data_IF_034531773480
#
_entry.id   IF_034531773480
#
_cell.length_a   1.000
_cell.length_b   1.000
_cell.length_c   1.000
_cell.angle_alpha   90.00
_cell.angle_beta   90.00
_cell.angle_gamma   90.00
#
_symmetry.space_group_name_H-M   'P 1'
#
loop_
_entity.id
_entity.type
_entity.pdbx_description
1 polymer ?
#
# COMPACT_ATOMS: atom_id res chain seq x y z
N UNK A 1 5.35 -13.39 14.66
CA UNK A 1 4.58 -14.34 15.61
C UNK A 1 3.47 -15.25 15.21
N UNK A 2 3.37 -16.59 15.20
CA UNK A 2 2.21 -17.33 14.75
C UNK A 2 0.96 -17.12 15.23
N UNK A 3 0.00 -17.34 14.45
CA UNK A 3 -1.77 -16.77 15.01
C UNK A 3 -1.96 -18.35 15.56
N UNK A 4 -2.71 -18.38 17.05
CA UNK A 4 -3.77 -19.23 17.86
C UNK A 4 -4.04 -19.61 16.60
N UNK A 5 -4.86 -19.32 15.50
CA UNK A 5 -5.75 -19.82 14.67
C UNK A 5 -5.45 -20.79 13.48
N UNK A 6 -3.91 -20.44 13.24
CA UNK A 6 -3.12 -21.16 12.45
C UNK A 6 -2.52 -22.38 13.15
N UNK A 7 -1.91 -22.49 14.23
CA UNK A 7 -1.69 -23.65 15.04
C UNK A 7 -3.03 -24.24 14.90
N UNK A 8 -4.32 -23.62 15.49
CA UNK A 8 -5.41 -24.46 15.70
C UNK A 8 -5.74 -25.39 14.54
N UNK A 9 -5.76 -24.96 13.45
CA UNK A 9 -6.07 -25.26 11.74
C UNK A 9 -5.19 -26.08 11.67
N UNK A 10 -4.01 -26.06 11.76
CA UNK A 10 -2.71 -27.34 12.01
C UNK A 10 -2.86 -28.32 12.50
N UNK A 11 -3.61 -27.95 14.15
CA UNK A 11 -3.64 -29.32 14.54
C UNK A 11 -4.61 -30.47 14.31
N UNK A 12 -6.09 -29.41 13.77
CA UNK A 12 -7.25 -30.00 13.39
C UNK A 12 -7.14 -31.23 12.20
N UNK A 13 -6.13 -30.74 11.67
CA UNK A 13 -5.39 -31.11 9.96
C UNK A 13 -5.15 -32.67 10.44
N UNK A 14 -3.79 -32.68 11.62
CA UNK A 14 -2.74 -33.55 11.98
C UNK A 14 -3.67 -34.05 12.52
N UNK A 15 -5.10 -34.15 13.51
CA UNK A 15 -6.07 -34.98 14.30
C UNK A 15 -6.90 -35.72 13.35
N UNK A 16 -7.38 -34.71 12.06
CA UNK A 16 -8.17 -35.61 11.16
C UNK A 16 -7.47 -37.26 10.03
N UNK A 17 -5.94 -36.82 10.33
CA UNK A 17 -5.24 -38.09 9.26
C UNK A 17 -4.93 -39.03 10.55
N UNK A 18 -4.02 -38.16 11.95
CA UNK A 18 -3.25 -39.03 12.60
C UNK A 18 -4.27 -40.29 13.45
N UNK A 19 -5.91 -39.23 13.73
CA UNK A 19 -6.66 -39.60 14.39
C UNK A 19 -6.52 -39.64 16.59
N UNK A 20 -5.61 -39.28 16.33
CA UNK A 20 -4.45 -38.60 17.96
C UNK A 20 -5.37 -37.24 17.72
N UNK A 21 -5.21 -36.69 19.53
CA UNK A 21 -5.54 -35.78 20.16
C UNK A 21 -4.30 -35.16 19.96
N UNK A 22 -3.96 -33.48 20.28
CA UNK A 22 -3.16 -32.94 20.11
C UNK A 22 -3.29 -31.43 20.81
N UNK A 23 -2.14 -31.08 21.49
CA UNK A 23 -2.39 -29.94 22.04
C UNK A 23 -0.90 -29.19 21.59
N UNK A 24 -1.07 -27.74 21.40
CA UNK A 24 0.33 -26.53 21.64
C UNK A 24 -0.42 -25.69 22.65
N UNK A 25 0.68 -25.63 23.60
CA UNK A 25 1.00 -24.59 24.45
C UNK A 25 2.44 -23.53 24.94
N UNK A 26 2.23 -22.65 24.92
CA UNK A 26 4.00 -21.58 25.19
C UNK A 26 4.37 -22.48 26.58
N UNK A 27 5.60 -21.96 26.38
CA UNK A 27 6.12 -22.22 27.48
C UNK A 27 6.03 -22.01 29.39
N UNK A 28 4.72 -21.12 29.74
CA UNK A 28 4.11 -20.75 30.99
C UNK A 28 2.68 -21.87 30.88
N UNK A 29 2.89 -22.54 30.25
CA UNK A 29 2.04 -23.66 30.64
C UNK A 29 0.14 -23.37 29.81
N UNK A 30 0.06 -21.90 29.22
CA UNK A 30 -0.82 -21.74 28.37
C UNK A 30 -1.54 -22.05 27.06
N UNK A 31 -2.56 -23.07 27.01
CA UNK A 31 -2.50 -23.74 25.88
C UNK A 31 -2.79 -22.80 25.01
N UNK A 32 -2.43 -22.63 23.68
CA UNK A 32 -2.57 -21.99 22.16
C UNK A 32 -3.51 -22.35 21.62
N UNK A 33 -3.35 -24.28 21.39
CA UNK A 33 -4.21 -24.74 20.19
C UNK A 33 -4.68 -26.05 21.18
N UNK A 34 -6.20 -26.48 20.84
CA UNK A 34 -6.26 -28.15 21.60
C UNK A 34 -6.83 -28.53 20.57
N UNK A 35 -6.86 -30.03 20.64
CA UNK A 35 -8.52 -30.76 20.19
C UNK A 35 -8.63 -31.91 20.49
N UNK A 36 -8.40 -31.70 22.28
CA UNK A 36 -8.84 -32.31 23.58
C UNK A 36 -10.33 -32.08 23.95
N UNK A 37 -11.54 -33.21 24.47
CA UNK A 37 -12.04 -32.83 24.30
C UNK A 37 -12.27 -32.35 25.73
N UNK A 38 -11.94 -33.19 26.86
CA UNK A 38 -11.96 -32.67 27.80
C UNK A 38 -10.87 -31.60 28.12
N UNK A 39 -10.95 -30.57 29.00
CA UNK A 39 -10.58 -29.54 29.79
C UNK A 39 -9.76 -30.31 30.99
N UNK A 40 -8.23 -30.68 30.71
CA UNK A 40 -7.46 -31.20 31.58
C UNK A 40 -6.69 -29.95 31.47
N UNK A 41 -5.97 -29.70 33.23
CA UNK A 41 -5.03 -28.83 33.55
C UNK A 41 -4.16 -29.61 33.43
N UNK A 42 -2.84 -28.94 32.20
CA UNK A 42 -1.57 -29.60 32.02
C UNK A 42 -0.65 -28.72 31.94
N UNK A 43 -0.89 -27.61 33.01
CA UNK A 43 -0.05 -25.99 32.94
C UNK A 43 1.49 -26.36 33.85
N UNK A 44 1.43 -27.34 34.84
CA UNK A 44 2.30 -27.77 35.29
C UNK A 44 3.27 -28.67 35.11
N UNK A 45 2.23 -29.58 34.42
CA UNK A 45 3.44 -30.51 33.87
C UNK A 45 4.17 -29.80 32.60
N UNK A 46 3.68 -28.87 31.84
CA UNK A 46 3.98 -27.94 30.87
C UNK A 46 5.60 -27.67 31.06
N UNK A 47 5.58 -26.61 31.95
CA UNK A 47 6.08 -25.85 33.00
C UNK A 47 7.61 -26.68 33.48
N UNK A 48 6.85 -28.10 34.01
CA UNK A 48 8.12 -28.59 34.87
C UNK A 48 8.74 -29.60 33.16
N UNK A 49 7.60 -29.82 32.37
CA UNK A 49 9.10 -30.09 31.30
C UNK A 49 9.61 -29.37 30.25
N UNK A 50 9.36 -28.01 30.28
CA UNK A 50 9.65 -26.87 29.35
C UNK A 50 11.30 -26.55 30.54
N UNK A 51 11.52 -26.82 31.54
CA UNK A 51 12.17 -26.60 32.35
C UNK A 51 13.53 -27.49 32.16
N UNK A 52 13.15 -29.27 31.67
CA UNK A 52 14.20 -30.34 31.66
C UNK A 52 14.92 -30.14 30.65
N UNK A 53 16.10 -30.63 30.65
CA UNK A 53 16.88 -31.50 29.40
C UNK A 53 16.13 -32.37 28.25
N UNK A 54 15.04 -33.04 28.42
CA UNK A 54 14.59 -33.95 27.60
C UNK A 54 14.01 -33.10 26.66
N UNK A 55 14.41 -33.45 25.18
CA UNK A 55 13.86 -32.71 24.18
C UNK A 55 12.21 -33.39 23.77
N UNK A 56 11.68 -34.87 25.08
CA UNK A 56 10.25 -35.51 24.45
C UNK A 56 10.45 -36.21 25.67
N UNK A 57 9.17 -36.34 26.34
CA UNK A 57 8.55 -36.70 27.92
C UNK A 57 7.56 -37.60 27.79
N UNK A 58 6.85 -38.86 28.32
CA UNK A 58 5.82 -39.39 28.47
C UNK A 58 5.75 -38.94 30.02
N UNK A 59 4.53 -38.95 30.34
CA UNK A 59 4.05 -38.37 31.78
C UNK A 59 2.83 -38.82 31.39
N UNK A 60 2.11 -38.97 32.46
CA UNK A 60 0.72 -38.92 32.51
C UNK A 60 -0.23 -39.32 31.71
N UNK A 61 0.34 -40.17 30.96
CA UNK A 61 -0.50 -40.95 29.71
C UNK A 61 -0.53 -40.08 28.24
N UNK A 62 0.45 -38.88 28.70
CA UNK A 62 0.28 -37.73 27.33
C UNK A 62 1.89 -37.74 27.24
N UNK A 63 2.38 -37.63 25.77
CA UNK A 63 3.59 -37.17 25.05
C UNK A 63 4.03 -35.67 25.01
N UNK A 64 5.02 -35.09 25.76
CA UNK A 64 5.29 -33.79 25.72
C UNK A 64 6.64 -33.60 24.72
N UNK A 65 6.48 -32.49 23.62
CA UNK A 65 7.64 -32.62 22.77
C UNK A 65 8.02 -31.36 22.83
N UNK A 66 9.10 -30.98 22.92
CA UNK A 66 9.72 -29.39 22.55
C UNK A 66 9.75 -29.12 21.07
N UNK A 67 9.30 -28.21 20.74
CA UNK A 67 9.18 -27.18 19.68
C UNK A 67 10.43 -26.26 19.46
N UNK A 68 11.22 -25.89 19.14
CA UNK A 68 12.30 -25.46 19.25
C UNK A 68 12.07 -23.96 17.61
N UNK A 69 12.17 -22.97 17.89
CA UNK A 69 12.47 -21.93 16.68
C UNK A 69 14.06 -21.27 16.94
N UNK A 70 14.70 -21.69 16.12
CA UNK A 70 16.14 -21.81 16.08
C UNK A 70 17.18 -22.76 16.80
N UNK A 71 17.55 -21.74 18.21
CA UNK A 71 17.62 -22.77 19.45
C UNK A 71 17.10 -22.29 20.42
N UNK A 72 15.90 -21.44 20.64
CA UNK A 72 14.98 -20.91 21.48
C UNK A 72 13.80 -21.72 21.33
N UNK A 73 13.66 -22.38 22.84
CA UNK A 73 12.53 -23.04 23.08
C UNK A 73 11.26 -22.31 22.69
N UNK A 74 10.63 -22.43 21.94
CA UNK A 74 9.09 -21.66 21.57
C UNK A 74 7.58 -22.24 22.21
N UNK A 75 7.34 -23.49 21.73
CA UNK A 75 6.17 -24.21 22.37
C UNK A 75 6.21 -25.45 22.81
N UNK A 76 5.11 -26.07 23.65
CA UNK A 76 5.47 -27.64 24.15
C UNK A 76 4.12 -28.05 22.91
N UNK A 77 4.52 -28.92 22.25
CA UNK A 77 3.70 -29.82 21.51
C UNK A 77 2.90 -31.16 22.94
N UNK A 78 1.63 -31.58 22.94
CA UNK A 78 1.47 -31.98 23.96
C UNK A 78 0.29 -33.31 22.69
N UNK A 79 0.83 -34.72 22.89
CA UNK A 79 0.09 -35.53 21.81
C UNK A 79 -0.79 -36.68 23.17
N UNK A 80 -1.73 -37.59 22.99
CA UNK A 80 -2.22 -38.37 23.48
C UNK A 80 -3.50 -39.54 22.69
N UNK A 81 -3.10 -40.73 22.72
CA UNK A 81 -4.27 -41.41 22.18
C UNK A 81 -3.88 -43.17 22.16
N UNK A 82 -4.55 -44.03 21.95
CA UNK A 82 -4.68 -45.33 22.52
C UNK A 82 -3.70 -45.80 21.79
N UNK A 83 -2.97 -45.52 20.67
CA UNK A 83 -2.56 -46.39 19.86
C UNK A 83 -0.35 -46.14 19.79
N UNK A 84 0.69 -47.44 19.63
CA UNK A 84 1.75 -47.35 19.94
C UNK A 84 1.99 -45.90 19.10
N UNK A 85 1.93 -45.88 17.97
CA UNK A 85 1.96 -44.53 16.65
C UNK A 85 2.44 -43.21 17.41
N UNK A 86 1.99 -42.96 18.54
CA UNK A 86 2.03 -41.66 19.55
C UNK A 86 3.06 -40.64 19.53
N UNK A 87 3.94 -41.18 19.66
CA UNK A 87 5.61 -40.77 19.40
C UNK A 87 6.02 -40.54 18.27
N UNK A 88 5.17 -41.37 17.31
CA UNK A 88 6.01 -40.94 15.91
C UNK A 88 4.92 -39.88 14.98
N UNK A 89 4.07 -40.12 15.67
CA UNK A 89 3.10 -38.91 15.07
C UNK A 89 3.55 -37.71 15.78
N UNK A 90 3.79 -37.60 16.78
CA UNK A 90 4.09 -36.58 17.68
C UNK A 90 5.27 -35.51 17.10
N UNK A 91 5.96 -36.89 16.88
CA UNK A 91 7.46 -36.22 16.19
C UNK A 91 7.26 -35.36 14.74
N UNK A 92 6.56 -36.19 14.26
CA UNK A 92 5.77 -35.63 12.62
C UNK A 92 4.86 -34.09 13.03
N UNK A 93 3.96 -34.37 13.97
CA UNK A 93 3.47 -33.14 14.19
C UNK A 93 4.36 -31.51 14.96
N UNK A 94 5.69 -32.00 15.55
CA UNK A 94 6.74 -31.28 15.81
C UNK A 94 7.21 -30.67 14.40
N UNK A 95 7.79 -31.50 14.01
CA UNK A 95 8.25 -31.49 12.61
C UNK A 95 7.44 -29.94 11.60
N UNK A 96 6.59 -30.59 11.63
CA UNK A 96 4.89 -29.68 10.82
C UNK A 96 5.42 -28.16 11.13
N UNK A 97 4.92 -27.99 12.63
CA UNK A 97 5.07 -26.76 13.29
C UNK A 97 5.89 -25.95 13.32
N UNK A 98 7.37 -26.82 13.01
CA UNK A 98 8.76 -26.01 12.78
C UNK A 98 8.81 -25.87 11.63
N UNK A 99 8.22 -26.61 10.70
CA UNK A 99 8.28 -25.84 9.13
C UNK A 99 7.45 -24.74 9.13
N UNK A 100 5.79 -24.27 9.83
CA UNK A 100 5.59 -23.47 9.72
C UNK A 100 5.80 -22.31 10.41
N UNK A 101 6.72 -22.16 11.50
CA UNK A 101 7.78 -21.16 12.27
C UNK A 101 8.77 -20.95 10.90
N UNK A 102 9.02 -21.45 10.30
CA UNK A 102 10.42 -21.07 9.79
C UNK A 102 9.94 -20.10 8.39
N UNK A 103 8.90 -20.96 7.73
CA UNK A 103 8.11 -19.98 7.07
C UNK A 103 7.53 -18.47 7.17
N UNK A 104 6.65 -18.58 8.81
CA UNK A 104 5.96 -17.70 9.24
C UNK A 104 7.26 -16.20 9.43
N UNK A 105 8.62 -16.79 10.31
CA UNK A 105 9.56 -16.01 10.01
C UNK A 105 9.72 -15.13 8.73
N UNK A 106 10.24 -16.16 7.62
CA UNK A 106 10.74 -15.82 6.20
C UNK A 106 9.61 -14.76 5.68
N UNK A 107 8.36 -14.63 5.97
CA UNK A 107 7.15 -14.00 5.59
C UNK A 107 7.44 -12.77 6.27
N UNK A 108 7.56 -12.34 7.23
CA UNK A 108 7.66 -11.80 8.03
C UNK A 108 8.67 -10.72 8.24
N UNK A 109 10.36 -11.92 7.70
CA UNK A 109 10.76 -10.81 7.50
C UNK A 109 11.45 -10.63 5.95
N UNK A 110 10.45 -10.84 5.06
CA UNK A 110 10.42 -10.30 4.25
C UNK A 110 9.60 -9.09 4.23
N UNK A 111 8.63 -8.93 4.35
CA UNK A 111 7.66 -7.91 4.97
C UNK A 111 7.84 -6.78 5.76
N UNK A 112 9.34 -7.20 6.64
CA UNK A 112 9.89 -5.94 7.24
C UNK A 112 10.87 -5.16 6.56
N UNK A 113 11.64 -6.02 5.64
CA UNK A 113 12.66 -5.65 4.48
C UNK A 113 11.96 -4.49 3.89
N UNK A 114 10.74 -4.98 2.87
CA UNK A 114 10.23 -4.37 2.28
C UNK A 114 9.58 -2.95 2.78
N UNK A 115 8.95 -2.92 3.94
CA UNK A 115 8.34 -1.81 4.90
C UNK A 115 9.61 -0.59 4.85
N UNK A 116 10.92 -1.27 5.01
CA UNK A 116 12.28 -0.60 5.65
C UNK A 116 12.62 0.05 4.35
N UNK A 117 12.42 -0.75 3.00
CA UNK A 117 13.03 -0.31 1.89
C UNK A 117 12.42 1.10 1.24
N UNK A 118 10.98 0.59 1.34
CA UNK A 118 9.97 1.55 1.01
C UNK A 118 9.97 3.11 1.64
N UNK A 119 10.27 2.69 2.96
CA UNK A 119 10.68 4.05 3.81
C UNK A 119 12.21 4.37 3.91
N UNK A 120 12.90 4.20 3.40
CA UNK A 120 14.48 4.87 3.16
C UNK A 120 15.23 4.36 4.17
N UNK A 121 14.61 3.22 5.27
CA UNK A 121 15.46 3.40 6.23
C UNK A 121 16.66 2.37 6.50
N UNK A 122 16.83 1.92 5.08
CA UNK A 122 18.09 1.11 4.98
C UNK A 122 19.12 1.20 4.22
N UNK A 123 20.83 1.25 4.84
CA UNK A 123 21.58 1.21 4.36
C UNK A 123 22.30 0.32 2.71
N UNK A 124 22.70 0.73 2.18
CA UNK A 124 22.69 0.22 0.63
C UNK A 124 23.33 -1.07 0.50
N UNK A 125 24.10 -0.98 1.31
CA UNK A 125 24.94 -2.11 1.50
C UNK A 125 24.03 -3.57 2.61
N UNK A 126 23.11 -2.80 3.25
CA UNK A 126 21.74 -3.72 3.90
C UNK A 126 20.91 -3.90 3.18
N UNK A 127 20.41 -3.40 1.98
CA UNK A 127 19.56 -3.61 1.20
C UNK A 127 20.06 -5.20 0.04
N UNK A 128 21.74 -4.80 -0.14
CA UNK A 128 21.80 -5.90 -1.21
C UNK A 128 22.06 -7.02 -0.30
N UNK A 129 22.58 -7.13 1.05
CA UNK A 129 22.73 -8.64 2.07
C UNK A 129 21.56 -9.26 2.35
N UNK A 130 20.36 -8.16 2.54
CA UNK A 130 18.87 -8.79 2.77
C UNK A 130 18.41 -9.28 1.75
N UNK A 131 18.39 -8.53 0.58
CA UNK A 131 17.76 -8.90 -1.03
C UNK A 131 18.38 -10.67 -1.39
N UNK A 132 19.56 -10.75 -0.96
CA UNK A 132 20.71 -12.09 -0.74
C UNK A 132 19.86 -13.08 -0.45
N UNK A 133 20.00 -12.75 1.63
CA UNK A 133 19.30 -13.15 2.23
C UNK A 133 17.94 -13.99 2.41
N UNK A 134 16.74 -12.99 1.23
CA UNK A 134 15.73 -13.62 1.33
C UNK A 134 15.30 -13.92 0.01
N UNK A 135 16.15 -14.25 -0.68
CA UNK A 135 15.85 -14.76 -2.09
C UNK A 135 15.18 -14.02 -3.44
N UNK A 136 15.47 -12.81 -2.54
CA UNK A 136 15.14 -11.59 -3.51
C UNK A 136 15.84 -10.88 -4.81
N UNK A 137 15.30 -10.95 -6.18
CA UNK A 137 16.12 -10.58 -6.93
C UNK A 137 16.04 -9.19 -7.42
N UNK A 138 17.71 -9.04 -7.20
CA UNK A 138 18.19 -7.24 -6.85
C UNK A 138 18.03 -6.30 -8.55
N UNK A 139 18.53 -6.77 -9.88
CA UNK A 139 18.48 -6.58 -10.91
C UNK A 139 16.60 -7.07 -11.61
N UNK A 140 15.53 -6.72 -11.44
CA UNK A 140 14.71 -6.44 -11.75
C UNK A 140 13.36 -5.66 -11.75
N UNK A 141 13.16 -5.35 -12.97
CA UNK A 141 12.43 -3.98 -13.41
C UNK A 141 10.66 -4.44 -12.00
N UNK A 142 10.62 -3.02 -11.64
CA UNK A 142 9.80 -3.01 -10.51
C UNK A 142 9.01 -1.76 -11.01
N UNK A 143 7.82 -1.86 -9.99
CA UNK A 143 6.87 -0.07 -10.30
C UNK A 143 6.21 -0.68 -8.72
N UNK A 144 6.07 0.59 -8.20
CA UNK A 144 5.46 1.08 -6.88
C UNK A 144 3.66 1.54 -7.12
N UNK A 145 2.75 0.62 -6.85
CA UNK A 145 1.71 1.02 -6.62
C UNK A 145 0.97 1.74 -5.25
N UNK A 146 0.59 2.32 -5.91
CA UNK A 146 0.01 3.03 -3.61
C UNK A 146 -1.84 3.56 -4.65
N UNK A 147 -2.21 2.97 -3.22
CA UNK A 147 -4.17 2.53 -3.19
C UNK A 147 -3.89 3.27 -2.28
N UNK A 148 -5.05 4.02 -2.25
CA UNK A 148 -5.63 4.94 -1.32
C UNK A 148 -7.26 4.40 -0.77
N UNK A 149 -7.84 4.45 -0.11
CA UNK A 149 -9.13 4.55 0.25
C UNK A 149 -9.93 5.74 1.00
N UNK A 150 -11.03 6.16 0.64
CA UNK A 150 -11.36 7.08 1.89
C UNK A 150 -12.04 6.53 3.26
N UNK A 151 -12.15 5.59 3.33
CA UNK A 151 -12.24 4.46 4.57
C UNK A 151 -11.29 3.81 5.13
N UNK A 152 -11.44 3.23 6.29
CA UNK A 152 -10.46 2.25 6.65
C UNK A 152 -10.26 1.14 5.94
N UNK A 153 -8.88 0.41 5.43
CA UNK A 153 -9.24 -0.50 4.47
C UNK A 153 -8.61 -1.65 5.45
N UNK A 154 -9.81 -2.62 5.34
CA UNK A 154 -9.64 -3.85 6.27
C UNK A 154 -8.88 -4.69 6.14
N UNK A 155 -8.93 -6.15 6.19
CA UNK A 155 -7.96 -6.82 6.04
C UNK A 155 -8.75 -7.98 4.97
N UNK A 156 -10.14 -7.73 4.34
CA UNK A 156 -10.47 -8.34 3.36
C UNK A 156 -9.54 -7.94 1.96
N UNK A 157 -9.69 -6.53 2.01
CA UNK A 157 -8.76 -5.79 0.76
C UNK A 157 -7.24 -6.11 0.42
N UNK A 158 -6.77 -6.09 1.43
CA UNK A 158 -5.33 -6.35 1.42
C UNK A 158 -5.53 -7.97 1.15
N UNK A 159 -5.89 -8.82 1.42
CA UNK A 159 -5.77 -10.09 1.33
C UNK A 159 -6.51 -10.20 -0.20
N UNK A 160 -7.84 -9.69 -0.83
CA UNK A 160 -8.13 -9.98 -2.09
C UNK A 160 -6.75 -9.23 -3.38
N UNK A 161 -6.20 -8.25 -2.65
CA UNK A 161 -4.62 -7.71 -2.94
C UNK A 161 -3.84 -8.59 -3.43
N UNK A 162 -3.53 -9.27 -1.99
CA UNK A 162 -2.22 -10.79 -2.08
C UNK A 162 -2.81 -11.64 -3.32
N UNK A 163 -4.42 -12.07 -3.58
CA UNK A 163 -4.57 -12.81 -3.96
C UNK A 163 -4.44 -12.76 -5.52
N UNK A 164 -5.05 -11.51 -5.82
CA UNK A 164 -4.90 -10.97 -6.80
C UNK A 164 -3.39 -10.99 -7.36
N UNK A 165 -2.54 -11.03 -6.99
CA UNK A 165 -0.95 -10.69 -7.13
C UNK A 165 -0.32 -12.24 -7.44
N UNK A 166 -1.61 -13.23 -6.77
CA UNK A 166 -0.93 -14.35 -6.57
C UNK A 166 0.36 -14.69 -6.19
N UNK A 167 -0.03 -16.21 -4.75
CA UNK A 167 1.59 -16.11 -4.32
C UNK A 167 2.63 -16.86 -4.78
N UNK A 168 2.71 -16.90 -5.99
CA UNK A 168 3.83 -17.47 -6.26
C UNK A 168 4.60 -16.43 -7.46
N UNK A 169 4.27 -15.28 -7.54
CA UNK A 169 4.58 -13.74 -8.01
C UNK A 169 5.57 -13.45 -6.89
N UNK A 170 6.78 -12.72 -7.76
CA UNK A 170 7.83 -11.84 -6.34
C UNK A 170 7.33 -10.47 -6.38
N UNK A 171 6.19 -10.25 -6.06
CA UNK A 171 5.51 -9.32 -5.98
C UNK A 171 5.07 -8.79 -4.44
N UNK A 172 5.02 -7.81 -3.96
CA UNK A 172 4.91 -7.66 -2.86
C UNK A 172 3.26 -6.39 -2.42
N UNK A 173 2.77 -6.70 -1.62
CA UNK A 173 1.78 -6.30 -0.74
C UNK A 173 1.63 -6.04 0.45
N UNK A 174 1.85 -4.41 1.03
CA UNK A 174 1.66 -4.55 1.98
C UNK A 174 0.96 -3.15 2.51
N UNK A 175 1.13 -2.68 3.84
CA UNK A 175 0.04 -1.60 4.29
C UNK A 175 0.93 -0.70 4.97
N UNK A 176 0.92 0.64 5.28
CA UNK A 176 2.04 1.77 5.73
C UNK A 176 0.81 1.99 6.83
N UNK A 177 -0.42 1.88 6.84
CA UNK A 177 -1.35 2.87 7.57
C UNK A 177 -2.79 1.83 7.04
N UNK A 178 -3.48 2.48 7.63
CA UNK A 178 -4.72 2.04 8.01
C UNK A 178 -5.86 2.45 6.56
N UNK A 179 -5.08 3.45 5.87
CA UNK A 179 -5.94 3.75 4.73
C UNK A 179 -5.17 3.35 3.39
N UNK A 180 -3.68 3.03 3.06
CA UNK A 180 -2.79 3.07 1.89
C UNK A 180 -1.79 1.41 1.96
N UNK A 181 -2.94 0.61 1.00
CA UNK A 181 -2.08 -0.58 0.52
C UNK A 181 -0.91 -0.08 -0.20
N UNK A 182 0.49 -0.82 -0.22
CA UNK A 182 1.31 -0.43 -1.34
C UNK A 182 1.53 -1.50 -1.74
N UNK A 183 1.69 -1.90 -3.44
CA UNK A 183 1.90 -3.11 -4.24
C UNK A 183 3.35 -2.53 -4.90
N UNK A 184 4.33 -3.24 -4.53
CA UNK A 184 5.73 -3.36 -5.50
C UNK A 184 5.16 -4.55 -6.73
N UNK A 185 5.11 -4.19 -7.73
CA UNK A 185 4.89 -5.08 -8.46
C UNK A 185 6.08 -5.63 -9.48
N UNK A 186 7.08 -6.48 -9.56
CA UNK A 186 7.88 -7.06 -10.77
C UNK A 186 7.27 -7.23 -11.94
N UNK A 187 7.48 -6.48 -12.95
CA UNK A 187 7.56 -6.51 -14.56
C UNK A 187 8.50 -7.08 -15.34
N UNK A 188 7.96 -8.06 -16.54
CA UNK A 188 8.70 -8.40 -17.42
C UNK A 188 9.29 -7.43 -18.15
N UNK A 189 10.35 -7.64 -18.81
CA UNK A 189 11.37 -6.83 -19.51
C UNK A 189 10.69 -6.37 -20.79
N UNK A 190 9.89 -6.78 -21.42
CA UNK A 190 8.75 -5.96 -22.56
C UNK A 190 7.91 -4.85 -21.72
N UNK A 191 7.34 -4.66 -20.31
CA UNK A 191 6.60 -4.31 -19.79
C UNK A 191 6.75 -3.15 -20.28
N UNK A 192 5.77 -1.99 -20.49
CA UNK A 192 5.77 -0.57 -21.09
C UNK A 192 5.19 -0.18 -19.25
N UNK A 193 4.63 1.43 -19.70
CA UNK A 193 3.89 2.11 -18.40
C UNK A 193 2.58 1.70 -19.33
N UNK A 194 2.00 1.42 -20.65
CA UNK A 194 0.97 0.98 -21.00
C UNK A 194 0.26 -0.64 -20.32
N UNK A 195 0.76 -1.45 -19.63
CA UNK A 195 1.03 -2.88 -19.04
C UNK A 195 0.44 -2.01 -17.65
N UNK A 196 1.39 -1.19 -17.16
CA UNK A 196 1.65 -0.65 -15.81
C UNK A 196 -0.12 0.12 -15.57
N UNK A 197 -0.71 0.66 -16.49
CA UNK A 197 -1.78 1.24 -16.79
C UNK A 197 -2.82 0.49 -16.34
N UNK A 198 -2.67 -0.99 -16.63
CA UNK A 198 -3.67 -1.91 -17.02
C UNK A 198 -3.65 -2.66 -15.69
N UNK A 199 -2.79 -2.56 -15.30
CA UNK A 199 -2.43 -3.77 -13.74
C UNK A 199 -3.41 -2.58 -12.76
N UNK A 200 -3.12 -1.33 -13.10
CA UNK A 200 -3.62 -0.01 -11.90
C UNK A 200 -4.82 -0.32 -12.20
N UNK A 201 -5.72 -0.34 -13.26
CA UNK A 201 -7.20 -0.06 -13.86
C UNK A 201 -7.87 -1.68 -13.32
N UNK A 202 -7.01 -2.67 -13.83
CA UNK A 202 -7.52 -4.08 -12.73
C UNK A 202 -7.51 -3.95 -11.62
N UNK A 203 -6.87 -3.85 -10.88
CA UNK A 203 -6.60 -3.25 -9.10
C UNK A 203 -7.87 -2.51 -8.86
N UNK A 204 -7.90 -1.46 -9.36
CA UNK A 204 -9.07 -0.50 -9.24
C UNK A 204 -10.33 -1.15 -9.40
N UNK A 205 -10.87 -1.67 -10.62
CA UNK A 205 -12.05 -3.10 -10.84
C UNK A 205 -11.77 -3.98 -10.03
N UNK A 206 -11.16 -4.73 -9.66
CA UNK A 206 -11.40 -5.90 -8.38
C UNK A 206 -12.07 -5.34 -6.89
N UNK A 207 -11.20 -4.04 -6.53
CA UNK A 207 -11.18 -3.36 -5.34
C UNK A 207 -12.82 -3.03 -5.16
N UNK A 208 -13.20 -2.42 -6.64
CA UNK A 208 -14.91 -1.87 -6.54
C UNK A 208 -15.75 -2.84 -6.87
N UNK A 209 -15.43 -3.66 -7.28
CA UNK A 209 -16.24 -4.91 -7.35
C UNK A 209 -16.83 -5.94 -6.33
N UNK A 210 -15.58 -6.53 -6.04
CA UNK A 210 -15.23 -7.84 -4.76
C UNK A 210 -15.28 -6.86 -3.10
N UNK A 211 -14.75 -6.33 -3.37
CA UNK A 211 -14.39 -5.58 -1.92
C UNK A 211 -15.75 -4.05 -1.64
N UNK A 212 -16.31 -3.57 -2.88
CA UNK A 212 -16.80 -2.25 -2.69
C UNK A 212 -16.36 -0.89 -2.21
N UNK A 213 -14.89 -0.67 -2.09
CA UNK A 213 -14.44 0.23 -2.04
C UNK A 213 -14.05 1.19 -3.33
N UNK A 214 -14.71 2.37 -2.97
CA UNK A 214 -13.88 3.65 -3.76
C UNK A 214 -12.63 4.06 -2.91
N UNK A 215 -11.81 3.40 -4.49
CA UNK A 215 -10.33 3.47 -4.14
C UNK A 215 -9.53 4.55 -5.08
N UNK A 216 -8.50 4.92 -4.76
CA UNK A 216 -8.03 6.13 -6.05
C UNK A 216 -6.45 5.10 -5.68
N UNK A 217 -5.57 4.76 -7.19
CA UNK A 217 -4.44 4.28 -7.61
C UNK A 217 -3.78 4.92 -7.92
N UNK A 218 -2.47 5.33 -7.43
CA UNK A 218 -1.38 6.07 -7.84
C UNK A 218 -0.03 4.99 -8.35
N UNK A 219 0.68 5.30 -9.40
CA UNK A 219 2.00 4.62 -9.07
C UNK A 219 3.32 5.64 -10.06
N UNK A 220 4.10 5.27 -9.03
CA UNK A 220 5.42 5.57 -9.29
C UNK A 220 6.55 5.15 -10.97
N UNK A 221 7.31 5.95 -11.15
CA UNK A 221 8.28 5.37 -12.09
C UNK A 221 8.78 3.94 -12.02
N UNK A 222 9.05 3.10 -13.38
CA UNK A 222 9.66 2.15 -13.39
C UNK A 222 11.18 2.08 -12.70
N UNK A 223 11.49 1.40 -11.64
CA UNK A 223 12.51 1.04 -11.95
C UNK A 223 13.42 -0.08 -11.66
N UNK A 224 14.76 0.06 -12.45
CA UNK A 224 15.68 -1.76 -12.67
C UNK A 224 16.02 -2.38 -11.63
N UNK A 225 16.63 -1.49 -10.49
CA UNK A 225 17.13 -2.10 -9.16
C UNK A 225 16.29 -1.93 -7.85
N UNK A 226 16.32 -2.62 -7.07
CA UNK A 226 15.67 -2.83 -5.65
C UNK A 226 15.62 -1.65 -4.91
N UNK A 227 17.07 -1.19 -5.03
CA UNK A 227 17.57 0.25 -4.11
C UNK A 227 16.40 1.20 -4.59
N UNK A 228 15.90 1.11 -5.84
CA UNK A 228 15.55 2.14 -6.56
C UNK A 228 13.50 2.02 -5.87
N UNK A 229 13.51 1.27 -5.32
CA UNK A 229 12.39 0.54 -5.13
C UNK A 229 11.36 1.90 -3.85
N UNK A 230 12.22 2.86 -3.17
CA UNK A 230 12.13 3.66 -2.50
C UNK A 230 11.61 5.08 -2.84
N UNK A 231 12.37 4.97 -4.36
CA UNK A 231 12.00 6.30 -5.21
C UNK A 231 10.63 6.12 -6.21
N UNK A 232 10.62 4.83 -6.40
CA UNK A 232 9.07 4.55 -7.13
C UNK A 232 8.11 4.78 -5.99
N UNK A 233 8.28 4.87 -4.81
CA UNK A 233 7.42 4.52 -3.81
C UNK A 233 7.08 6.43 -3.41
N UNK A 234 7.68 7.39 -3.38
CA UNK A 234 7.78 8.36 -3.19
C UNK A 234 7.34 9.16 -4.05
N UNK A 235 7.31 8.86 -5.50
CA UNK A 235 6.73 9.92 -6.66
C UNK A 235 5.64 8.83 -6.75
N UNK A 236 5.11 7.82 -6.00
CA UNK A 236 3.42 7.34 -6.31
C UNK A 236 3.06 7.89 -5.18
N UNK A 237 3.20 8.43 -4.09
CA UNK A 237 3.20 8.74 -2.66
C UNK A 237 2.49 10.50 -3.11
N UNK A 238 4.08 10.81 -4.07
CA UNK A 238 3.33 12.21 -4.91
C UNK A 238 2.17 12.43 -5.82
N UNK A 239 1.90 11.66 -6.87
CA UNK A 239 0.93 11.20 -8.11
C UNK A 239 -0.25 11.04 -7.09
N UNK A 240 -0.25 10.56 -5.91
CA UNK A 240 -1.79 10.52 -5.35
C UNK A 240 -1.44 11.82 -4.75
N UNK A 241 -1.12 12.43 -3.62
CA UNK A 241 -1.60 14.19 -3.50
C UNK A 241 -1.31 15.28 -4.83
N UNK A 242 -0.74 15.05 -5.25
CA UNK A 242 -1.21 15.66 -6.43
C UNK A 242 -2.18 15.31 -7.08
N UNK A 243 -2.76 14.24 -7.69
CA UNK A 243 -3.79 13.95 -7.83
C UNK A 243 -5.16 14.33 -7.68
N UNK A 244 -5.46 14.54 -6.41
CA UNK A 244 -6.06 15.10 -5.11
C UNK A 244 -6.60 16.21 -5.42
N UNK A 245 -5.44 16.95 -6.06
CA UNK A 245 -5.37 18.38 -6.11
C UNK A 245 -5.98 18.96 -7.03
N UNK A 246 -4.90 18.42 -8.20
CA UNK A 246 -5.25 18.60 -9.71
C UNK A 246 -6.30 18.06 -10.79
N UNK A 247 -6.40 16.71 -10.09
CA UNK A 247 -7.06 15.55 -11.04
C UNK A 247 -7.98 14.72 -10.36
N UNK A 248 -8.84 15.78 -9.31
CA UNK A 248 -9.62 15.06 -8.80
C UNK A 248 -10.82 13.98 -9.51
N UNK A 249 -11.10 14.41 -10.44
CA UNK A 249 -12.12 12.83 -11.50
C UNK A 249 -11.23 11.92 -12.29
N UNK A 250 -9.26 12.25 -11.76
CA UNK A 250 -8.85 10.81 -12.01
C UNK A 250 -8.87 10.04 -10.85
N UNK A 251 -9.16 8.50 -11.14
CA UNK A 251 -8.96 7.31 -9.80
C UNK A 251 -7.39 6.71 -9.82
N UNK A 252 -6.80 6.72 -11.48
CA UNK A 252 -5.84 6.61 -11.41
C UNK A 252 -4.99 7.39 -11.90
N UNK A 253 -3.67 7.78 -11.07
CA UNK A 253 -2.95 9.21 -11.37
C UNK A 253 -1.32 8.31 -11.39
N UNK A 254 -0.65 8.51 -12.43
CA UNK A 254 0.74 8.01 -12.96
C UNK A 254 1.61 9.28 -12.46
N UNK A 255 2.56 9.52 -12.07
CA UNK A 255 4.22 10.33 -11.33
C UNK A 255 4.03 10.94 -12.60
N UNK A 256 4.58 10.35 -13.75
CA UNK A 256 5.26 10.33 -15.37
C UNK A 256 3.82 11.95 -16.08
N UNK A 257 2.60 11.37 -15.58
CA UNK A 257 1.52 12.41 -16.38
C UNK A 257 1.42 13.10 -15.28
N UNK A 258 1.96 13.83 -14.40
CA UNK A 258 1.58 14.73 -13.33
C UNK A 258 1.82 16.39 -14.35
N UNK A 259 2.75 16.35 -15.35
CA UNK A 259 3.55 17.70 -16.28
C UNK A 259 4.02 18.90 -14.69
N UNK A 260 3.00 20.11 -14.94
CA UNK A 260 3.40 20.92 -14.56
C UNK A 260 2.89 20.77 -12.79
N UNK A 261 1.91 19.89 -12.50
CA UNK A 261 1.28 19.99 -11.27
C UNK A 261 2.54 19.21 -10.31
N UNK A 262 3.27 18.72 -10.59
CA UNK A 262 4.54 17.83 -9.61
C UNK A 262 5.64 19.22 -9.05
N UNK A 263 5.61 19.91 -9.93
CA UNK A 263 6.43 20.91 -9.98
C UNK A 263 5.62 21.99 -9.04
N UNK A 264 4.37 22.60 -8.67
CA UNK A 264 3.92 23.59 -8.51
C UNK A 264 3.94 22.99 -6.63
N UNK A 265 3.31 21.61 -6.29
CA UNK A 265 3.18 20.91 -5.56
C UNK A 265 4.44 21.13 -4.72
N UNK A 266 5.53 20.91 -5.09
CA UNK A 266 7.33 21.54 -4.63
C UNK A 266 7.30 23.04 -4.13
N UNK A 267 6.20 23.57 -4.41
CA UNK A 267 6.59 25.41 -4.09
C UNK A 267 6.69 25.37 -2.80
N UNK A 268 7.41 26.01 -2.16
CA UNK A 268 7.40 26.76 -0.70
C UNK A 268 5.99 27.35 -0.71
N UNK A 269 5.17 27.54 -0.01
CA UNK A 269 4.20 28.55 0.46
C UNK A 269 4.53 29.80 0.47
N UNK A 270 5.45 30.55 1.09
CA UNK A 270 5.98 31.63 1.18
C UNK A 270 5.96 32.14 -0.23
N UNK A 271 6.75 31.49 -1.17
CA UNK A 271 6.57 31.49 -2.48
C UNK A 271 5.16 31.63 -3.51
N UNK A 272 4.78 30.76 -3.47
CA UNK A 272 3.03 30.83 -3.48
C UNK A 272 2.32 32.32 -3.23
N UNK A 273 2.20 32.21 -1.83
CA UNK A 273 1.85 33.61 -1.64
C UNK A 273 2.43 35.10 -2.10
N UNK A 274 3.46 34.86 -2.33
CA UNK A 274 3.73 35.82 -2.92
C UNK A 274 3.79 36.34 -4.33
N UNK A 275 4.04 35.21 -5.25
CA UNK A 275 3.29 34.95 -6.52
C UNK A 275 1.66 35.39 -6.86
N UNK A 276 1.00 34.23 -5.93
CA UNK A 276 -0.48 35.21 -6.32
C UNK A 276 -0.37 36.43 -5.82
N UNK A 277 0.16 37.15 -4.79
CA UNK A 277 0.13 38.89 -4.85
C UNK A 277 0.33 39.48 -5.35
N UNK A 278 1.43 39.08 -6.66
CA UNK A 278 1.78 39.88 -7.45
C UNK A 278 0.81 39.47 -8.91
N UNK A 279 0.09 38.83 -9.14
CA UNK A 279 -0.83 38.51 -10.04
C UNK A 279 -2.01 39.03 -10.08
N UNK A 280 -2.99 38.89 -8.69
CA UNK A 280 -3.97 39.02 -8.09
C UNK A 280 -3.97 40.32 -6.82
N UNK A 281 -3.60 41.86 -7.91
CA UNK A 281 -3.28 42.83 -7.05
C UNK A 281 -4.66 43.43 -6.72
N UNK A 282 -5.65 43.65 -7.36
CA UNK A 282 -6.94 44.24 -6.90
C UNK A 282 -8.01 43.21 -7.29
N UNK A 283 -7.67 41.94 -7.50
CA UNK A 283 -9.01 41.00 -7.50
C UNK A 283 -8.45 39.70 -6.36
N UNK A 284 -9.09 39.47 -6.12
CA UNK A 284 -9.10 37.65 -5.26
C UNK A 284 -9.43 36.82 -6.52
N UNK A 285 -8.46 35.55 -6.37
CA UNK A 285 -8.77 34.17 -7.35
C UNK A 285 -10.31 34.12 -6.63
N UNK A 286 -11.24 34.08 -5.28
CA UNK A 286 -12.24 33.88 -4.97
C UNK A 286 -13.55 34.41 -5.35
N UNK A 287 -13.25 35.77 -5.63
CA UNK A 287 -14.03 36.56 -6.51
C UNK A 287 -14.76 36.49 -8.02
N UNK A 288 -13.62 35.37 -8.32
CA UNK A 288 -14.22 35.03 -10.15
C UNK A 288 -15.66 34.09 -9.43
N UNK A 289 -16.40 34.46 -10.21
CA UNK A 289 -17.86 33.65 -10.38
C UNK A 289 -17.76 32.22 -11.07
N UNK A 290 -18.70 31.73 -10.77
CA UNK A 290 -18.78 30.10 -11.35
C UNK A 290 -18.40 29.91 -12.87
N UNK A 291 -19.24 31.35 -13.24
CA UNK A 291 -19.31 31.30 -14.88
C UNK A 291 -18.06 31.89 -15.68
N UNK A 292 -17.42 32.70 -14.69
CA UNK A 292 -15.90 32.87 -14.94
C UNK A 292 -15.06 32.03 -15.07
N UNK A 293 -15.33 30.87 -14.24
CA UNK A 293 -14.02 29.71 -13.60
C UNK A 293 -14.22 29.01 -15.25
N UNK A 294 -15.62 28.58 -15.50
CA UNK A 294 -16.27 27.57 -16.55
C UNK A 294 -15.45 28.17 -17.41
N UNK A 295 -15.57 29.89 -18.19
CA UNK A 295 -14.62 30.42 -19.04
C UNK A 295 -13.53 30.34 -19.40
N UNK A 296 -12.60 30.08 -18.13
CA UNK A 296 -11.30 29.64 -18.33
C UNK A 296 -11.35 28.59 -18.39
N UNK A 297 -11.76 27.44 -17.82
CA UNK A 297 -11.08 26.56 -18.24
C UNK A 297 -11.24 25.84 -19.44
N UNK A 298 -13.03 26.23 -19.97
CA UNK A 298 -13.21 25.96 -21.75
C UNK A 298 -11.99 26.81 -22.18
N UNK A 299 -11.44 27.86 -22.29
CA UNK A 299 -10.89 28.35 -22.91
C UNK A 299 -9.35 27.87 -23.23
N UNK A 300 -8.67 27.64 -21.97
CA UNK A 300 -7.70 26.43 -21.90
C UNK A 300 -8.15 25.10 -22.92
N UNK A 301 -9.38 24.43 -22.39
CA UNK A 301 -9.47 23.24 -22.67
C UNK A 301 -9.53 23.06 -24.45
N UNK A 302 -10.05 24.46 -25.33
CA UNK A 302 -9.72 24.60 -26.34
C UNK A 302 -8.42 25.38 -26.89
N UNK A 303 -7.22 24.83 -26.38
CA UNK A 303 -5.52 25.75 -26.90
C UNK A 303 -6.45 27.37 -27.08
N UNK A 304 -6.78 28.49 -26.41
CA UNK A 304 -7.31 29.53 -26.41
C UNK A 304 -7.87 29.86 -27.31
N UNK A 305 -8.81 28.94 -27.96
CA UNK A 305 -9.40 29.47 -29.55
C UNK A 305 -10.69 29.38 -28.97
N UNK A 306 -11.23 31.24 -29.22
CA UNK A 306 -11.76 32.29 -29.21
C UNK A 306 -13.31 31.34 -29.32
N UNK A 307 -13.40 30.64 -30.80
CA UNK A 307 -14.65 30.51 -31.95
C UNK A 307 -15.19 28.95 -31.38
N UNK A 308 -13.96 28.20 -30.70
CA UNK A 308 -14.18 26.70 -30.48
C UNK A 308 -14.82 26.98 -29.16
N UNK A 309 -14.48 28.20 -28.01
CA UNK A 309 -14.71 27.80 -26.51
C UNK A 309 -16.42 28.34 -26.39
N UNK A 310 -16.43 29.68 -27.44
CA UNK A 310 -17.75 30.26 -27.57
C UNK A 310 -19.12 29.28 -27.98
N UNK A 311 -18.83 28.25 -28.66
CA UNK A 311 -19.18 26.93 -29.23
C UNK A 311 -19.49 26.03 -28.42
N UNK A 312 -18.93 25.81 -27.42
CA UNK A 312 -19.18 24.89 -26.34
C UNK A 312 -19.74 25.29 -25.16
N UNK A 313 -19.72 26.62 -25.43
CA UNK A 313 -20.21 27.47 -24.40
C UNK A 313 -21.44 27.70 -24.23
N UNK A 314 -21.70 27.87 -25.79
CA UNK A 314 -23.02 27.83 -26.54
C UNK A 314 -23.18 29.18 -26.11
N UNK A 315 -22.42 30.90 -26.27
CA UNK A 315 -22.45 31.78 -26.17
C UNK A 315 -21.88 32.61 -27.26
N UNK A 316 -22.18 33.92 -27.55
CA UNK A 316 -21.72 34.50 -28.77
C UNK A 316 -20.33 34.60 -28.23
N UNK A 317 -19.79 34.66 -29.71
CA UNK A 317 -18.15 34.83 -29.44
C UNK A 317 -17.91 36.71 -29.17
N UNK A 318 -18.97 37.26 -29.32
CA UNK A 318 -18.36 38.72 -28.53
C UNK A 318 -18.90 38.33 -27.15
N UNK A 319 -19.56 38.01 -26.81
CA UNK A 319 -19.41 38.00 -25.27
C UNK A 319 -18.46 37.02 -24.41
N UNK A 320 -17.79 35.92 -25.09
CA UNK A 320 -16.12 36.10 -24.82
C UNK A 320 -15.19 36.46 -25.03
N UNK A 321 -15.33 37.36 -26.06
CA UNK A 321 -14.74 38.62 -26.11
C UNK A 321 -14.60 39.15 -24.36
N UNK A 322 -15.85 39.68 -24.52
CA UNK A 322 -16.31 40.81 -23.37
C UNK A 322 -15.59 39.89 -21.94
N UNK A 323 -16.00 38.75 -21.99
CA UNK A 323 -15.34 37.97 -20.20
C UNK A 323 -14.19 37.60 -20.36
N UNK A 324 -12.97 37.82 -21.75
CA UNK A 324 -11.76 38.33 -21.62
C UNK A 324 -11.04 39.39 -21.21
N UNK A 325 -11.99 40.42 -21.79
CA UNK A 325 -11.35 41.67 -21.64
C UNK A 325 -11.57 42.09 -20.11
N UNK A 326 -12.71 41.58 -19.58
CA UNK A 326 -12.98 41.82 -18.21
C UNK A 326 -11.89 41.14 -17.64
N UNK A 327 -11.51 39.72 -17.51
CA UNK A 327 -10.42 39.07 -17.04
C UNK A 327 -9.11 39.68 -17.21
N UNK A 328 -8.86 40.11 -18.29
CA UNK A 328 -7.21 41.46 -18.34
C UNK A 328 -7.62 42.66 -17.96
N UNK A 329 -8.20 43.46 -17.77
CA UNK A 329 -8.70 44.62 -16.81
C UNK A 329 -8.38 44.39 -15.38
N UNK A 330 -8.65 43.34 -14.89
CA UNK A 330 -8.74 42.40 -13.27
C UNK A 330 -7.24 42.10 -12.86
N UNK A 331 -6.58 41.54 -13.70
CA UNK A 331 -5.70 41.12 -13.64
C UNK A 331 -4.49 41.44 -14.52
N UNK A 332 -4.49 42.30 -15.12
CA UNK A 332 -3.22 42.61 -15.97
C UNK A 332 -2.95 41.61 -17.68
N UNK A 333 -3.60 40.36 -17.66
CA UNK A 333 -3.35 39.41 -18.21
C UNK A 333 -4.07 38.93 -19.39
N UNK A 334 -3.83 39.57 -20.76
CA UNK A 334 -4.64 38.84 -21.81
C UNK A 334 -4.37 37.83 -22.14
N UNK A 335 -5.70 36.65 -21.83
CA UNK A 335 -5.68 35.34 -22.13
C UNK A 335 -5.42 34.85 -23.28
N UNK A 336 -5.44 36.18 -24.32
CA UNK A 336 -5.37 35.21 -25.76
C UNK A 336 -3.57 35.38 -25.95
N UNK A 337 -3.37 36.29 -25.66
CA UNK A 337 -1.68 36.23 -25.02
C UNK A 337 -0.70 34.59 -24.58
N UNK A 338 0.12 34.05 -25.80
CA UNK A 338 0.43 32.70 -24.91
C UNK A 338 0.62 33.09 -23.29
N UNK A 339 1.72 34.04 -23.15
CA UNK A 339 2.90 34.06 -21.64
C UNK A 339 1.78 34.61 -21.14
N UNK A 340 1.15 35.14 -21.02
CA UNK A 340 0.12 35.61 -19.87
C UNK A 340 -0.73 34.61 -19.57
N UNK A 341 -1.66 33.89 -20.75
CA UNK A 341 -2.31 32.52 -20.33
C UNK A 341 -1.46 31.43 -19.46
N UNK A 342 -0.09 31.39 -19.89
CA UNK A 342 0.68 30.29 -19.14
C UNK A 342 0.55 31.10 -17.48
N UNK A 343 0.89 31.96 -17.47
CA UNK A 343 1.30 32.45 -16.12
C UNK A 343 -0.09 32.65 -15.37
N UNK A 344 -1.40 33.07 -16.07
CA UNK A 344 -2.21 33.20 -14.94
C UNK A 344 -2.78 31.44 -15.04
N UNK A 345 -2.49 30.71 -16.02
CA UNK A 345 -3.06 28.96 -15.57
C UNK A 345 -1.88 28.62 -14.26
N UNK A 346 -1.04 29.10 -14.63
CA UNK A 346 -0.27 28.51 -13.16
C UNK A 346 -0.41 29.36 -12.00
N UNK A 347 -0.98 30.42 -12.17
CA UNK A 347 -1.49 31.26 -10.76
C UNK A 347 -2.46 30.81 -10.22
N UNK A 348 -3.67 30.01 -11.23
CA UNK A 348 -4.57 29.48 -10.65
C UNK A 348 -4.30 27.94 -9.91
N UNK A 349 -3.55 26.86 -10.51
CA UNK A 349 -3.24 25.75 -9.91
C UNK A 349 -1.96 26.10 -8.45
N UNK A 350 -1.68 27.08 -8.58
CA UNK A 350 -0.98 27.58 -7.31
C UNK A 350 -1.98 28.14 -6.07
N UNK A 351 -2.92 28.92 -6.86
CA UNK A 351 -4.20 28.93 -5.69
C UNK A 351 -4.91 27.79 -5.38
N UNK A 352 -5.44 27.05 -6.19
CA UNK A 352 -5.70 25.48 -5.82
C UNK A 352 -4.73 24.54 -4.88
N UNK A 353 -3.39 24.43 -5.25
CA UNK A 353 -2.61 24.17 -4.04
C UNK A 353 -2.62 24.75 -2.74
N UNK A 354 -2.94 26.32 -2.81
CA UNK A 354 -2.47 26.57 -1.43
C UNK A 354 -3.95 26.68 -0.54
N UNK A 355 -5.14 26.38 -1.23
CA UNK A 355 -6.50 25.98 -0.81
C UNK A 355 -6.43 24.44 -0.18
N UNK A 356 -5.78 23.80 -0.62
CA UNK A 356 -5.70 22.48 -0.20
C UNK A 356 -4.36 22.28 0.39
N UNK A 357 -3.66 22.89 0.79
CA UNK A 357 -2.37 22.68 2.16
C UNK A 357 -3.41 23.67 3.27
N UNK A 358 -3.77 24.90 2.84
CA UNK A 358 -5.22 25.16 3.82
C UNK A 358 -5.91 24.37 4.90
N UNK A 359 -6.62 23.56 4.05
CA UNK A 359 -7.76 22.59 4.92
C UNK A 359 -6.80 21.17 5.22
N UNK A 360 -5.48 21.34 5.24
CA UNK A 360 -4.75 20.30 5.55
C UNK A 360 -3.95 20.48 7.23
N UNK A 361 -3.81 21.65 7.17
CA UNK A 361 -3.56 22.54 8.46
C UNK A 361 -4.99 22.67 9.87
N UNK A 362 -5.97 22.29 9.32
CA UNK A 362 -6.96 21.84 10.49
C UNK A 362 -7.79 20.59 10.72
#
# INVERSE_FOLDING_TARGET
MISNQVLQSTIDSLKGIARLDIAIADIDGKILATTFIEDKDLSDMVVSFSASQADSQAAGGYQFFKIFDEHQLEFVLIAHGDTDDVYMVGKLAVLQVQTLLVAYREKFDKDNFVKNLLLDNLLLVDIYNRAKKLHIEVGVRRVVFLVESDETIDVQAQDALKEFFSSESNDFVTAVDEKNIIVVKELQPEDGYEEVQKIAASMLDMLSSEVMLSTRVAYGTIVNEIKEVSRSYKEAKMALEVGKIFFVDRKIVAYNALGIGRLIYQLPIPLCKMFIKEIFVDVSPDDFDEETLETISKFFENNLNVSETSRQLFIHRNTLVYRLDKLDRATGLDLRVFDDAITFQIALMVVKYMKYMEHLDF
#
